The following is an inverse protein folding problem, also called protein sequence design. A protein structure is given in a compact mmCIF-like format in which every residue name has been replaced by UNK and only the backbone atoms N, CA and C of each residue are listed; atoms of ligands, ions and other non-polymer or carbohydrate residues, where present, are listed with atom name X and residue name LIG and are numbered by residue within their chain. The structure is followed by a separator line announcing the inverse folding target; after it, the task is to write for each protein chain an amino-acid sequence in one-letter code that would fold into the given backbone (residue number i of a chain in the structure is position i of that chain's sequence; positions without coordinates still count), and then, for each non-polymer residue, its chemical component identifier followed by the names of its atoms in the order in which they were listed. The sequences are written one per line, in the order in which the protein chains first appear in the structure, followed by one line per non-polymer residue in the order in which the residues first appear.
data_IF_180461608085
#
_entry.id   IF_180461608085
#
_cell.length_a   1.000
_cell.length_b   1.000
_cell.length_c   1.000
_cell.angle_alpha   90.00
_cell.angle_beta   90.00
_cell.angle_gamma   90.00
#
_symmetry.space_group_name_H-M   'P 1'
#
loop_
_entity.id
_entity.type
_entity.pdbx_description
1 polymer ?
#
# COMPACT_ATOMS: atom_id res chain seq x y z
N UNK A 1 25.35 18.72 -11.61
CA UNK A 1 24.27 17.74 -12.36
C UNK A 1 23.32 17.54 -11.61
N UNK A 2 22.30 18.39 -12.02
CA UNK A 2 20.86 18.67 -11.54
C UNK A 2 19.86 17.19 -12.07
N UNK A 3 19.86 16.57 -10.59
CA UNK A 3 18.29 15.70 -10.47
C UNK A 3 17.29 16.16 -10.96
N UNK A 4 16.79 15.64 -11.95
CA UNK A 4 15.07 15.76 -12.18
C UNK A 4 14.05 15.72 -11.59
N UNK A 5 13.96 16.12 -10.25
CA UNK A 5 12.99 16.12 -9.47
C UNK A 5 12.01 14.93 -10.03
N UNK A 6 11.67 13.61 -9.47
CA UNK A 6 10.58 13.12 -10.39
C UNK A 6 9.21 13.49 -9.56
N UNK A 7 8.35 13.49 -10.88
CA UNK A 7 6.84 13.81 -10.25
C UNK A 7 6.90 13.61 -9.06
N UNK A 8 5.95 14.22 -8.23
CA UNK A 8 5.24 14.45 -7.06
C UNK A 8 4.47 13.19 -7.69
N UNK A 9 4.42 12.00 -7.14
CA UNK A 9 3.53 11.10 -7.74
C UNK A 9 2.00 11.46 -7.02
N UNK A 10 1.33 11.34 -7.68
CA UNK A 10 0.01 11.76 -7.07
C UNK A 10 -0.91 10.82 -6.33
N UNK A 11 -0.85 10.39 -5.20
CA UNK A 11 -1.28 9.46 -4.74
C UNK A 11 -2.76 9.96 -4.13
N UNK A 12 -3.43 8.77 -4.28
CA UNK A 12 -4.48 9.13 -3.81
C UNK A 12 -4.66 8.00 -2.01
N UNK A 13 -4.43 8.18 -1.06
CA UNK A 13 -4.26 6.75 -0.03
C UNK A 13 -5.45 7.07 1.06
N UNK A 14 -6.51 5.78 0.55
CA UNK A 14 -7.40 5.45 1.20
C UNK A 14 -7.00 4.47 2.81
N UNK A 15 -7.45 4.70 3.96
CA UNK A 15 -7.23 3.52 4.98
C UNK A 15 -7.89 2.88 5.00
N UNK A 16 -7.69 1.79 5.01
CA UNK A 16 -8.17 0.43 4.51
C UNK A 16 -7.66 -0.33 5.87
N UNK A 17 -7.25 -0.67 6.99
CA UNK A 17 -6.72 -1.28 8.29
C UNK A 17 -6.09 -0.72 8.91
N UNK A 18 -5.81 -0.78 10.35
CA UNK A 18 -5.53 -0.62 11.31
C UNK A 18 -5.10 -1.59 12.43
N UNK A 19 -4.01 -2.26 12.49
CA UNK A 19 -3.67 -3.42 13.24
C UNK A 19 -1.93 -3.09 13.68
N UNK A 20 -1.39 -4.33 13.04
CA UNK A 20 0.11 -4.55 13.99
C UNK A 20 1.09 -3.75 12.88
N UNK A 21 0.53 -3.16 11.63
CA UNK A 21 0.63 -2.04 10.63
C UNK A 21 -0.65 -1.47 10.15
N UNK A 22 -0.39 -0.05 9.54
CA UNK A 22 -1.66 0.57 9.10
C UNK A 22 -1.64 0.28 7.27
N UNK A 23 -2.47 0.09 6.85
CA UNK A 23 -2.25 -0.26 5.39
C UNK A 23 -2.70 0.67 4.77
N UNK A 24 -2.46 1.54 3.32
CA UNK A 24 -3.69 2.13 2.67
C UNK A 24 -3.87 1.81 1.44
N UNK A 25 -4.73 1.87 0.70
CA UNK A 25 -4.96 1.47 -0.72
C UNK A 25 -4.59 3.11 -1.86
N UNK A 26 -3.65 2.79 -2.51
CA UNK A 26 -3.52 3.40 -3.50
C UNK A 26 -4.16 3.50 -4.49
N UNK A 27 -5.83 4.56 -4.76
CA UNK A 27 -6.49 4.75 -5.30
C UNK A 27 -6.58 5.24 -7.11
N UNK A 28 -5.12 5.70 -6.59
CA UNK A 28 -4.60 6.51 -7.78
C UNK A 28 -4.05 5.29 -8.74
N UNK A 29 -3.88 4.49 -8.56
CA UNK A 29 -3.07 3.26 -9.17
C UNK A 29 -4.12 2.21 -9.55
N UNK A 30 -5.37 2.33 -9.28
CA UNK A 30 -6.40 1.21 -9.75
C UNK A 30 -6.28 1.15 -11.34
N UNK A 31 -5.73 -0.19 -11.71
CA UNK A 31 -5.64 -0.49 -13.11
C UNK A 31 -7.05 -1.74 -13.37
N UNK A 32 -7.79 -1.38 -14.03
CA UNK A 32 -8.68 -2.42 -14.42
C UNK A 32 -8.09 -3.66 -15.53
N UNK A 33 -7.95 -4.54 -15.73
CA UNK A 33 -7.30 -5.73 -16.67
C UNK A 33 -8.42 -6.95 -16.91
N UNK A 34 -8.43 -7.30 -17.84
CA UNK A 34 -9.40 -8.51 -18.25
C UNK A 34 -8.64 -9.94 -16.76
N UNK A 35 -6.98 -9.95 -16.49
CA UNK A 35 -7.02 -10.39 -15.40
C UNK A 35 -7.00 -10.50 -14.11
N UNK A 36 -7.85 -9.27 -14.03
CA UNK A 36 -8.07 -8.51 -12.59
C UNK A 36 -7.73 -7.13 -12.64
N UNK A 37 -7.89 -6.83 -11.06
CA UNK A 37 -7.56 -5.17 -10.90
C UNK A 37 -6.00 -4.97 -10.25
N UNK A 38 -5.63 -4.33 -11.00
CA UNK A 38 -4.12 -3.68 -9.75
C UNK A 38 -4.44 -2.84 -9.25
N UNK A 39 -3.50 -2.41 -8.17
CA UNK A 39 -3.73 -1.62 -7.34
C UNK A 39 -2.07 -1.59 -6.67
N UNK A 40 -1.43 -0.50 -5.95
CA UNK A 40 -0.57 -0.16 -4.97
C UNK A 40 -1.50 -0.23 -3.67
N UNK A 41 -0.67 -0.86 -2.61
CA UNK A 41 -1.02 -0.61 -1.07
C UNK A 41 0.01 -0.21 -0.81
N UNK A 42 0.10 0.88 0.69
CA UNK A 42 1.33 1.20 1.40
C UNK A 42 1.42 0.69 2.75
N UNK A 43 2.07 -0.04 3.47
CA UNK A 43 1.93 -0.71 4.27
C UNK A 43 2.90 0.38 5.13
N UNK A 44 2.51 0.55 6.47
CA UNK A 44 3.46 1.48 7.44
C UNK A 44 3.95 1.23 8.83
N UNK A 45 4.72 0.84 9.19
CA UNK A 45 4.96 0.79 10.60
C UNK A 45 4.61 1.41 11.50
N UNK A 46 5.01 1.14 12.99
CA UNK A 46 4.47 1.84 14.04
C UNK A 46 5.61 2.90 14.82
N UNK A 47 7.21 2.09 14.69
CA UNK A 47 8.24 2.80 14.70
C UNK A 47 9.13 2.31 13.47
N UNK A 48 9.87 3.60 13.49
CA UNK A 48 11.07 3.06 12.33
C UNK A 48 11.52 2.01 12.72
N UNK A 49 12.16 1.08 11.87
CA UNK A 49 12.79 -0.16 11.49
C UNK A 49 14.31 0.13 11.09
N UNK A 50 15.77 0.13 11.62
CA UNK A 50 16.82 0.32 11.15
C UNK A 50 17.02 -0.69 10.65
N UNK A 51 18.17 -0.90 9.53
CA UNK A 51 18.55 -1.75 8.77
C UNK A 51 20.30 -1.10 8.52
N UNK A 52 20.94 -1.21 9.18
CA UNK A 52 22.28 -0.73 8.77
C UNK A 52 22.05 0.72 9.14
N UNK A 53 22.12 1.73 8.52
CA UNK A 53 22.30 3.37 8.96
C UNK A 53 20.86 3.85 8.35
N UNK A 54 19.95 2.73 7.73
CA UNK A 54 18.72 3.60 7.28
C UNK A 54 17.78 3.21 7.92
N UNK A 55 16.82 4.11 8.23
CA UNK A 55 15.48 4.24 9.06
C UNK A 55 14.26 4.05 7.51
N UNK A 56 13.37 2.94 8.04
CA UNK A 56 12.13 2.75 7.01
C UNK A 56 11.36 2.80 7.69
N UNK A 57 9.85 3.15 7.15
CA UNK A 57 8.55 3.71 7.61
C UNK A 57 7.69 2.37 7.18
N UNK A 58 8.07 1.49 6.49
CA UNK A 58 7.37 0.36 6.14
C UNK A 58 7.90 0.09 4.72
N UNK A 59 6.69 -0.16 3.33
CA UNK A 59 6.53 -0.48 2.35
C UNK A 59 5.39 -0.49 1.63
N UNK A 60 5.75 -0.59 -0.09
CA UNK A 60 4.94 -0.79 -1.36
C UNK A 60 4.73 -2.09 -1.99
N UNK A 61 3.84 -2.65 -1.81
CA UNK A 61 3.50 -3.57 -2.46
C UNK A 61 2.05 -3.66 -3.64
N UNK A 62 2.45 -3.93 -5.12
CA UNK A 62 1.46 -3.86 -5.88
C UNK A 62 0.66 -5.71 -5.68
N UNK A 63 -0.43 -5.35 -5.59
CA UNK A 63 -1.53 -6.49 -6.23
C UNK A 63 -2.32 -6.71 -7.23
N UNK A 64 -2.74 -7.90 -7.58
CA UNK A 64 -3.64 -8.31 -8.22
C UNK A 64 -4.99 -8.60 -7.46
N UNK A 65 -6.38 -8.29 -8.07
CA UNK A 65 -7.80 -8.41 -7.23
C UNK A 65 -8.33 -9.59 -7.94
N UNK A 66 -8.75 -10.63 -8.06
CA UNK A 66 -9.99 -11.11 -8.71
C UNK A 66 -10.89 -10.84 -7.84
N UNK A 67 -12.36 -9.96 -8.25
CA UNK A 67 -13.33 -9.06 -7.79
C UNK A 67 -14.44 -10.24 -7.90
N UNK A 68 -14.41 -10.91 -8.80
CA UNK A 68 -15.71 -12.09 -8.80
C UNK A 68 -15.49 -13.40 -8.17
N UNK A 69 -14.10 -13.74 -8.23
CA UNK A 69 -13.39 -14.94 -7.10
C UNK A 69 -13.03 -14.60 -5.46
N UNK A 70 -12.95 -13.11 -5.37
CA UNK A 70 -12.78 -12.65 -4.10
C UNK A 70 -11.11 -12.95 -3.76
N UNK A 71 -10.05 -13.28 -4.69
CA UNK A 71 -8.75 -13.48 -4.56
C UNK A 71 -8.25 -12.02 -4.53
N UNK A 72 -6.63 -12.63 -4.14
CA UNK A 72 -5.86 -11.27 -3.83
C UNK A 72 -4.73 -12.13 -3.86
N UNK A 73 -3.69 -11.83 -4.58
CA UNK A 73 -2.23 -11.91 -5.18
C UNK A 73 -1.68 -10.63 -5.01
N UNK A 74 -0.34 -10.52 -3.94
CA UNK A 74 0.73 -9.66 -3.99
C UNK A 74 1.66 -9.88 -5.30
N UNK A 75 2.29 -9.19 -5.45
CA UNK A 75 2.87 -9.53 -6.74
C UNK A 75 4.53 -8.79 -6.28
N UNK A 76 4.45 -8.07 -5.12
CA UNK A 76 5.54 -7.77 -4.90
C UNK A 76 5.59 -6.68 -3.80
N UNK A 77 7.01 -6.71 -2.80
CA UNK A 77 7.55 -5.37 -1.61
C UNK A 77 8.74 -5.07 -2.40
N UNK A 78 8.26 -3.38 -1.75
CA UNK A 78 9.60 -2.14 -2.35
C UNK A 78 9.53 -2.07 -1.34
N UNK A 79 10.87 -1.73 -0.16
CA UNK A 79 10.94 -0.85 1.23
C UNK A 79 10.69 0.71 0.91
N UNK A 80 10.40 1.15 1.95
CA UNK A 80 10.51 2.56 1.65
C UNK A 80 11.00 2.98 3.22
N UNK A 81 12.26 3.87 2.37
CA UNK A 81 12.96 4.57 3.61
C UNK A 81 12.39 5.89 3.99
N UNK A 82 13.08 6.53 5.22
CA UNK A 82 12.82 8.10 5.51
C UNK A 82 12.56 8.56 4.73
N UNK A 83 12.12 9.82 4.44
CA UNK A 83 11.47 10.35 3.49
C UNK A 83 11.21 10.19 2.51
N UNK A 84 10.26 8.89 2.27
CA UNK A 84 9.78 8.45 1.32
C UNK A 84 10.34 7.87 0.14
N UNK A 85 11.10 8.13 0.47
CA UNK A 85 12.16 6.90 -1.02
C UNK A 85 12.33 5.39 -1.05
N UNK A 86 11.69 5.12 -1.95
CA UNK A 86 11.04 3.56 -2.48
C UNK A 86 12.81 2.76 -2.29
N UNK A 87 12.52 1.42 -1.77
CA UNK A 87 14.20 0.53 -2.54
C UNK A 87 13.54 0.28 -3.75
N UNK A 88 14.01 -1.26 -4.08
CA UNK A 88 13.84 -2.31 -5.25
C UNK A 88 12.87 -2.60 -5.10
N UNK A 89 11.97 -3.27 -6.17
CA UNK A 89 10.88 -4.11 -5.97
C UNK A 89 11.52 -5.80 -5.76
N UNK A 90 11.17 -6.42 -4.93
CA UNK A 90 11.66 -8.17 -4.77
C UNK A 90 10.33 -8.25 -5.04
N UNK A 91 10.24 -9.33 -6.06
CA UNK A 91 8.68 -10.09 -6.77
C UNK A 91 8.20 -10.93 -5.34
N UNK A 92 7.20 -10.95 -4.78
CA UNK A 92 6.55 -12.00 -4.50
C UNK A 92 5.85 -13.52 -5.54
N UNK A 93 6.22 -14.46 -4.87
CA UNK A 93 5.97 -15.75 -5.62
C UNK A 93 4.88 -16.84 -4.98
N UNK A 94 4.17 -16.16 -4.03
CA UNK A 94 3.23 -16.75 -3.35
C UNK A 94 2.02 -16.94 -3.96
N UNK A 95 1.55 -17.82 -3.99
CA UNK A 95 0.20 -18.09 -5.28
C UNK A 95 -1.33 -16.70 -4.32
N UNK A 96 -1.78 -16.90 -5.37
CA UNK A 96 -2.94 -15.93 -5.00
C UNK A 96 -4.30 -16.38 -4.38
N UNK A 97 -4.63 -15.93 -2.83
CA UNK A 97 -5.15 -16.58 -1.78
C UNK A 97 -6.59 -15.64 -2.04
N UNK A 98 -7.77 -16.35 -1.48
CA UNK A 98 -9.26 -15.51 -0.62
C UNK A 98 -8.87 -14.72 0.14
N UNK A 99 -9.18 -13.61 -0.05
CA UNK A 99 -9.46 -12.52 0.82
C UNK A 99 -10.28 -12.63 1.77
N UNK A 100 -9.66 -12.71 3.00
CA UNK A 100 -10.28 -13.21 4.29
C UNK A 100 -11.42 -12.20 5.03
N UNK A 101 -12.43 -12.04 5.05
CA UNK A 101 -12.62 -10.80 5.72
C UNK A 101 -12.54 -10.08 6.99
N UNK A 102 -12.32 -9.10 7.38
CA UNK A 102 -11.96 -8.40 8.07
C UNK A 102 -10.17 -8.54 8.12
N UNK A 103 -9.51 -9.22 6.97
CA UNK A 103 -7.98 -8.81 6.99
C UNK A 103 -7.46 -7.97 5.69
N UNK A 104 -6.23 -7.48 5.81
CA UNK A 104 -5.70 -6.15 4.64
C UNK A 104 -6.28 -6.85 3.58
N UNK A 105 -6.03 -7.83 2.80
CA UNK A 105 -6.31 -8.00 1.39
C UNK A 105 -7.74 -7.99 1.48
N UNK A 106 -8.65 -7.96 1.97
CA UNK A 106 -9.90 -7.96 1.89
C UNK A 106 -10.62 -6.52 1.77
N UNK A 107 -9.88 -5.75 2.75
CA UNK A 107 -10.08 -4.30 2.76
C UNK A 107 -9.49 -3.67 1.51
N UNK A 108 -8.70 -4.08 1.50
CA UNK A 108 -8.07 -3.66 0.21
C UNK A 108 -8.55 -4.06 -1.29
N UNK A 109 -9.02 -4.71 -1.41
CA UNK A 109 -9.87 -5.70 -2.67
C UNK A 109 -11.13 -5.25 -2.77
N UNK A 110 -11.71 -4.70 -1.08
CA UNK A 110 -13.06 -4.06 -1.56
C UNK A 110 -13.09 -2.57 -2.48
N UNK A 111 -11.59 -1.80 -1.86
CA UNK A 111 -11.50 -0.56 -2.27
C UNK A 111 -11.12 -0.99 -4.01
N UNK A 112 -10.16 -1.41 -4.56
CA UNK A 112 -9.88 -2.11 -5.70
C UNK A 112 -11.11 -2.35 -6.65
N UNK A 113 -11.92 -2.75 -6.15
CA UNK A 113 -13.76 -3.45 -6.70
C UNK A 113 -14.24 -2.73 -6.59
N UNK A 114 -13.95 -1.08 -5.90
CA UNK A 114 -15.33 -0.42 -5.93
C UNK A 114 -16.62 -0.86 -4.68
N UNK A 115 -16.55 -1.96 -4.08
CA UNK A 115 -17.38 -2.37 -3.34
C UNK A 115 -17.46 -1.28 -1.98
N UNK A 116 -16.63 -0.58 -1.36
CA UNK A 116 -16.86 0.45 -0.77
C UNK A 116 -16.53 2.28 -1.41
N UNK A 117 -16.71 3.17 -0.95
CA UNK A 117 -16.90 4.66 -1.39
C UNK A 117 -15.23 4.76 -0.68
N UNK A 118 -14.22 4.87 -1.56
CA UNK A 118 -12.69 5.48 -1.08
C UNK A 118 -13.26 7.23 -0.26
N UNK A 119 -12.75 7.07 0.94
CA UNK A 119 -11.85 8.51 1.27
C UNK A 119 -10.62 8.58 1.80
N UNK A 120 -10.12 9.73 0.78
CA UNK A 120 -8.74 10.04 0.53
C UNK A 120 -8.27 10.68 1.86
N UNK A 121 -7.59 9.46 2.96
CA UNK A 121 -6.79 10.28 4.25
C UNK A 121 -5.84 10.92 3.48
N UNK A 122 -4.81 10.37 2.96
CA UNK A 122 -2.91 11.27 2.28
C UNK A 122 -3.06 11.23 1.15
N UNK A 123 -2.52 12.44 0.37
CA UNK A 123 -1.74 12.46 -1.36
C UNK A 123 -0.82 12.29 -1.20
N UNK A 124 0.12 12.15 -0.20
CA UNK A 124 1.51 11.77 0.38
C UNK A 124 2.10 10.60 1.08
N UNK A 125 3.03 9.88 1.20
CA UNK A 125 3.73 9.03 1.93
C UNK A 125 3.98 9.50 3.18
N UNK A 126 4.64 10.99 3.48
CA UNK A 126 4.75 11.50 4.45
C UNK A 126 2.99 11.43 5.57
N UNK A 127 1.99 12.45 4.56
CA UNK A 127 0.77 12.34 5.90
C UNK A 127 0.36 10.92 5.94
N UNK A 128 0.75 9.87 4.80
CA UNK A 128 0.34 8.46 5.37
C UNK A 128 0.99 8.17 6.63
N UNK A 129 2.00 8.65 6.85
CA UNK A 129 2.76 7.98 7.92
C UNK A 129 2.67 8.25 9.29
N UNK A 130 2.62 9.75 8.86
CA UNK A 130 1.91 10.65 10.46
C UNK A 130 0.82 10.20 10.83
N UNK A 131 -0.19 10.14 9.75
CA UNK A 131 -1.99 9.58 10.29
C UNK A 131 -1.42 7.89 10.67
N UNK A 132 -0.98 7.21 10.18
CA UNK A 132 -0.64 5.76 10.24
C UNK A 132 0.01 5.72 11.64
N UNK A 133 0.84 6.55 12.41
CA UNK A 133 1.65 6.74 13.70
C UNK A 133 0.55 7.13 14.56
N UNK A 134 -0.22 7.97 14.16
CA UNK A 134 -1.27 8.40 15.20
C UNK A 134 -1.94 7.58 15.63
N UNK A 135 -2.64 6.63 14.74
CA UNK A 135 -3.89 5.71 14.48
C UNK A 135 -2.98 4.62 15.28
N UNK A 136 -1.96 4.27 15.24
CA UNK A 136 -1.30 3.11 16.06
C UNK A 136 -1.00 3.05 17.71
N UNK A 137 -1.26 4.87 17.97
CA UNK A 137 -0.91 5.19 19.62
C UNK A 137 -2.07 5.31 20.09
N UNK A 138 -3.39 5.36 19.48
CA UNK A 138 -4.82 5.07 20.12
C UNK A 138 -5.00 3.57 20.62
#
# INVERSE_FOLDING_TARGET
MMQADAPVEAHALVLTGVGRFVVFADAATIARAPDGVRMRSLQVVEEDFTVGTTRYWGGWSWWRFDCEAGMADRLDFASVAAGGREGPATPDTAPAYPAAPGGDAAELLAVACGTVTPEIAATTVGDAVRLARAAMAD
#
